data_IF_746209601577
#
_entry.id   IF_746209601577
#
_cell.length_a   1.000
_cell.length_b   1.000
_cell.length_c   1.000
_cell.angle_alpha   90.00
_cell.angle_beta   90.00
_cell.angle_gamma   90.00
#
_symmetry.space_group_name_H-M   'P 1'
#
loop_
_entity.id
_entity.type
_entity.pdbx_description
1 polymer ?
#
# COMPACT_ATOMS: atom_id res chain seq x y z
N UNK A 1 -33.03 18.60 -1.13
CA UNK A 1 -31.75 19.18 -0.91
C UNK A 1 -30.75 18.23 -0.04
N UNK A 2 -29.36 18.19 -0.56
CA UNK A 2 -28.62 18.01 0.10
C UNK A 2 -28.22 18.60 1.45
N UNK A 3 -28.27 18.31 2.70
CA UNK A 3 -27.55 18.87 4.17
C UNK A 3 -25.76 18.62 3.84
N UNK A 4 -25.40 19.64 4.02
CA UNK A 4 -23.93 20.07 3.97
C UNK A 4 -23.86 19.33 5.66
N UNK A 5 -23.33 18.14 5.36
CA UNK A 5 -22.54 17.37 6.65
C UNK A 5 -21.24 18.16 7.09
N UNK A 6 -21.31 18.63 8.27
CA UNK A 6 -20.07 19.28 8.82
C UNK A 6 -19.68 17.69 9.95
N UNK A 7 -18.30 17.62 9.48
CA UNK A 7 -17.73 16.51 10.26
C UNK A 7 -16.88 17.35 11.64
N UNK A 8 -16.65 16.71 12.47
CA UNK A 8 -15.83 17.28 13.77
C UNK A 8 -14.56 17.30 13.04
N UNK A 9 -13.80 17.77 14.14
CA UNK A 9 -12.21 17.60 14.21
C UNK A 9 -11.54 16.05 13.83
N UNK A 10 -12.33 15.49 14.98
CA UNK A 10 -12.19 14.17 15.29
C UNK A 10 -12.02 13.34 13.59
N UNK A 11 -13.54 12.93 13.16
CA UNK A 11 -13.79 12.85 12.40
C UNK A 11 -12.67 13.22 10.90
N UNK A 12 -13.19 14.28 10.68
CA UNK A 12 -12.35 15.08 9.49
C UNK A 12 -11.15 14.97 9.43
N UNK A 13 -10.19 14.63 10.37
CA UNK A 13 -8.61 14.16 10.79
C UNK A 13 -8.96 13.01 9.97
N UNK A 14 -9.46 12.06 10.92
CA UNK A 14 -9.64 10.19 10.88
C UNK A 14 -9.42 9.93 9.49
N UNK A 15 -10.75 10.60 8.91
CA UNK A 15 -11.01 10.71 6.94
C UNK A 15 -9.97 11.20 6.44
N UNK A 16 -8.94 12.06 6.38
CA UNK A 16 -8.05 12.41 5.59
C UNK A 16 -7.20 11.21 5.66
N UNK A 17 -6.49 10.79 6.52
CA UNK A 17 -5.03 9.99 7.48
C UNK A 17 -5.76 8.58 6.58
N UNK A 18 -6.98 8.24 6.80
CA UNK A 18 -7.34 6.97 5.85
C UNK A 18 -7.15 7.08 4.45
N UNK A 19 -7.71 8.32 3.82
CA UNK A 19 -7.42 8.76 1.98
C UNK A 19 -5.59 8.65 1.93
N UNK A 20 -5.16 9.30 2.82
CA UNK A 20 -3.82 9.62 2.85
C UNK A 20 -3.02 8.14 2.15
N UNK A 21 -3.16 7.07 3.67
CA UNK A 21 -2.66 5.75 4.12
C UNK A 21 -3.11 4.67 3.14
N UNK A 22 -4.51 4.79 2.38
CA UNK A 22 -5.15 4.21 1.37
C UNK A 22 -4.45 4.19 0.16
N UNK A 23 -3.93 5.79 -0.47
CA UNK A 23 -3.43 6.23 -1.70
C UNK A 23 -1.67 5.47 -1.36
N UNK A 24 -1.17 5.88 -0.57
CA UNK A 24 0.12 4.75 -0.54
C UNK A 24 0.09 3.34 -0.63
N UNK A 25 -0.76 2.25 0.53
CA UNK A 25 -0.93 1.42 0.55
C UNK A 25 -0.22 0.27 -0.96
N UNK A 26 -0.94 0.38 -1.94
CA UNK A 26 -0.46 -0.24 -2.81
C UNK A 26 0.97 -0.44 -3.75
N UNK A 27 1.67 1.02 -3.29
CA UNK A 27 3.23 1.41 -3.15
C UNK A 27 3.82 0.72 -2.40
N UNK A 28 3.72 0.26 -0.93
CA UNK A 28 3.85 0.31 0.34
C UNK A 28 4.20 -1.71 -0.33
N UNK A 29 3.02 -2.33 -1.03
CA UNK A 29 2.77 -3.73 -1.06
C UNK A 29 3.98 -4.12 -1.92
N UNK A 30 4.13 -3.45 -2.97
CA UNK A 30 5.21 -3.51 -4.04
C UNK A 30 6.30 -2.84 -3.88
N UNK A 31 6.93 -2.39 -2.70
CA UNK A 31 7.84 -1.96 -2.12
C UNK A 31 8.42 -3.67 -1.50
N UNK A 32 7.26 -3.93 -0.83
CA UNK A 32 7.73 -5.12 0.61
C UNK A 32 7.83 -6.66 -0.77
N UNK A 33 7.25 -6.79 -2.04
CA UNK A 33 7.71 -7.93 -2.86
C UNK A 33 8.45 -7.61 -3.63
N UNK A 34 9.40 -6.62 -3.51
CA UNK A 34 10.22 -6.18 -4.13
C UNK A 34 11.75 -6.72 -3.58
N UNK A 35 11.33 -6.80 -2.55
CA UNK A 35 12.58 -7.33 -1.48
C UNK A 35 12.64 -8.94 -1.08
N UNK A 36 10.94 -9.34 -0.79
CA UNK A 36 10.97 -10.72 -0.76
C UNK A 36 9.92 -11.06 -1.09
N UNK A 37 9.68 -12.20 -1.32
CA UNK A 37 8.15 -13.13 -1.55
C UNK A 37 7.32 -13.46 -0.10
N UNK A 38 6.10 -12.93 -0.54
CA UNK A 38 5.46 -13.03 0.80
C UNK A 38 4.04 -13.84 0.84
N UNK A 39 3.85 -14.85 1.76
CA UNK A 39 1.80 -14.93 2.12
C UNK A 39 1.02 -14.03 2.12
N UNK A 40 -0.20 -13.84 1.42
CA UNK A 40 -0.92 -12.92 1.85
C UNK A 40 -1.02 -12.62 3.39
N UNK A 41 -0.99 -13.57 4.10
CA UNK A 41 -1.07 -13.38 5.67
C UNK A 41 0.26 -12.66 6.20
N UNK A 42 1.44 -12.49 5.68
CA UNK A 42 2.46 -11.81 6.15
C UNK A 42 2.66 -10.61 5.90
N UNK A 43 1.92 -10.06 4.66
CA UNK A 43 1.80 -8.73 4.16
C UNK A 43 1.45 -7.63 4.82
N UNK A 44 0.36 -7.72 5.73
CA UNK A 44 -0.13 -6.28 6.83
C UNK A 44 0.62 -6.28 7.60
N UNK A 45 1.05 -7.36 8.21
CA UNK A 45 2.32 -7.07 9.12
C UNK A 45 3.48 -6.77 8.89
N UNK A 46 3.81 -6.87 7.84
CA UNK A 46 5.16 -6.98 7.40
C UNK A 46 5.46 -4.87 6.91
N UNK A 47 4.35 -4.99 6.28
CA UNK A 47 3.67 -3.20 5.76
C UNK A 47 3.85 -2.60 7.12
N UNK A 48 3.59 -3.20 8.20
CA UNK A 48 3.13 -2.31 9.61
C UNK A 48 4.50 -1.71 10.29
N UNK A 49 5.08 -3.02 9.95
CA UNK A 49 6.34 -3.17 10.46
C UNK A 49 7.27 -2.03 9.54
N UNK A 50 7.50 -2.09 8.47
CA UNK A 50 7.96 -1.27 7.71
C UNK A 50 8.13 0.27 7.71
N UNK A 51 6.65 0.65 8.22
CA UNK A 51 6.18 1.98 8.37
C UNK A 51 6.30 2.08 9.93
N UNK A 52 6.98 1.51 10.77
CA UNK A 52 7.09 1.46 12.14
C UNK A 52 5.37 2.02 12.91
N UNK A 53 4.48 1.02 12.16
CA UNK A 53 3.21 1.20 12.55
C UNK A 53 2.06 2.20 12.51
N UNK A 54 2.62 3.22 10.78
CA UNK A 54 2.11 4.07 10.59
C UNK A 54 1.20 4.22 9.65
N UNK A 55 1.26 2.25 8.80
CA UNK A 55 0.28 1.89 7.67
C UNK A 55 -0.40 0.67 8.39
N UNK A 56 -1.56 0.34 8.49
CA UNK A 56 -2.22 -1.15 8.67
C UNK A 56 -2.97 -1.36 7.80
N UNK A 57 -2.77 -2.09 6.72
CA UNK A 57 -3.27 -2.20 5.70
C UNK A 57 -5.11 -3.76 6.23
N UNK A 58 -6.19 -2.72 5.60
CA UNK A 58 -7.34 -3.56 6.24
C UNK A 58 -7.58 -4.17 5.32
N UNK A 59 -7.38 -4.26 3.53
CA UNK A 59 -7.79 -4.99 2.64
C UNK A 59 -6.99 -5.80 1.72
N UNK A 60 -5.70 -6.33 2.38
CA UNK A 60 -4.92 -7.18 1.70
C UNK A 60 -5.05 -7.70 0.29
N UNK A 61 -6.46 -8.80 0.43
CA UNK A 61 -6.69 -9.48 -0.49
C UNK A 61 -7.05 -8.52 -1.81
N UNK A 62 -8.11 -7.29 -1.57
CA UNK A 62 -8.41 -6.22 -2.29
C UNK A 62 -7.11 -5.42 -3.07
N UNK A 63 -6.52 -5.08 -2.42
CA UNK A 63 -5.04 -4.59 -2.90
C UNK A 63 -4.15 -5.43 -4.10
N UNK A 64 -4.17 -6.80 -3.30
CA UNK A 64 -3.43 -7.92 -3.80
C UNK A 64 -4.11 -7.98 -5.40
N UNK A 65 -4.90 -8.65 -5.40
CA UNK A 65 -5.91 -8.85 -6.34
C UNK A 65 -5.90 -7.59 -7.97
N UNK A 66 -6.10 -6.55 -7.36
CA UNK A 66 -5.99 -5.40 -8.26
C UNK A 66 -4.48 -5.19 -8.74
N UNK A 67 -3.61 -5.28 -8.05
CA UNK A 67 -2.33 -5.28 -8.53
C UNK A 67 -1.74 -6.72 -9.10
N UNK A 68 -2.75 -7.33 -9.23
CA UNK A 68 -2.41 -8.70 -9.97
C UNK A 68 -2.92 -9.03 -11.34
N UNK A 69 -4.29 -8.58 -11.20
CA UNK A 69 -5.16 -7.70 -12.45
C UNK A 69 -4.56 -7.11 -13.73
N UNK A 70 -3.63 -6.10 -12.89
CA UNK A 70 -2.72 -4.89 -13.49
C UNK A 70 -1.44 -5.73 -14.14
N UNK A 71 -1.33 -7.16 -13.78
CA UNK A 71 0.29 -7.60 -14.10
C UNK A 71 1.35 -7.07 -13.14
N UNK A 72 1.44 -6.44 -12.24
CA UNK A 72 2.68 -5.85 -11.23
C UNK A 72 2.95 -6.89 -10.41
N UNK A 73 2.19 -8.05 -9.63
CA UNK A 73 2.21 -8.87 -8.88
C UNK A 73 1.75 -10.24 -9.40
N UNK A 74 2.66 -11.76 -9.54
CA UNK A 74 1.61 -12.57 -9.56
C UNK A 74 2.03 -13.44 -8.13
N UNK A 75 1.62 -14.90 -8.50
CA UNK A 75 1.32 -15.81 -7.68
C UNK A 75 1.69 -16.86 -7.82
N UNK A 76 3.11 -17.67 -7.37
CA UNK A 76 3.22 -19.23 -7.21
C UNK A 76 2.66 -19.91 -6.39
N UNK A 77 2.37 -21.16 -6.72
CA UNK A 77 2.03 -22.09 -5.69
C UNK A 77 3.02 -22.82 -5.46
N UNK A 78 2.95 -22.91 -3.67
CA UNK A 78 4.05 -23.60 -2.85
C UNK A 78 3.63 -24.41 -2.07
N UNK A 79 4.03 -25.60 -1.82
CA UNK A 79 3.53 -26.77 -0.70
C UNK A 79 4.49 -26.51 0.44
N UNK A 80 3.78 -26.44 1.85
CA UNK A 80 4.15 -26.13 3.39
C UNK A 80 3.24 -26.46 3.72
N UNK A 81 4.15 -27.58 4.59
CA UNK A 81 3.31 -28.48 5.67
C UNK A 81 2.38 -29.48 4.82
N UNK A 82 2.34 -29.83 3.73
CA UNK A 82 1.35 -30.55 2.66
C UNK A 82 -0.01 -29.97 2.42
N UNK A 83 0.12 -28.77 2.07
CA UNK A 83 -0.70 -27.73 1.84
C UNK A 83 -0.67 -26.82 0.99
N UNK A 84 -0.94 -26.50 -0.33
CA UNK A 84 -0.38 -25.53 -1.05
C UNK A 84 -1.34 -24.32 -1.23
N UNK A 85 0.04 -23.60 -1.00
CA UNK A 85 -0.19 -21.97 -0.38
C UNK A 85 0.37 -21.17 -1.36
N UNK A 86 -0.23 -19.95 -1.83
CA UNK A 86 -0.33 -19.38 -3.09
C UNK A 86 1.15 -17.82 -2.13
N UNK A 87 2.05 -17.81 -2.83
CA UNK A 87 2.62 -16.73 -2.66
C UNK A 87 3.20 -15.79 -3.28
N UNK A 88 3.04 -14.38 -2.89
CA UNK A 88 3.19 -13.24 -4.11
C UNK A 88 4.27 -12.87 -4.31
N UNK A 89 4.94 -12.81 -5.42
CA UNK A 89 6.32 -12.17 -5.91
C UNK A 89 5.63 -11.04 -6.97
N UNK A 90 6.88 -9.46 -7.16
CA UNK A 90 6.71 -8.73 -8.14
C UNK A 90 6.81 -9.10 -9.57
N UNK A 91 6.33 -8.75 -10.24
CA UNK A 91 6.98 -8.98 -11.83
C UNK A 91 7.72 -7.49 -12.24
N UNK A 92 8.57 -8.11 -13.55
CA UNK A 92 9.11 -6.71 -14.04
C UNK A 92 8.81 -5.71 -14.12
N UNK A 93 6.86 -5.53 -14.64
CA UNK A 93 6.21 -4.61 -14.92
C UNK A 93 5.82 -3.52 -13.41
N UNK A 94 5.80 -4.86 -12.80
CA UNK A 94 5.57 -4.32 -11.07
C UNK A 94 7.06 -3.48 -10.66
N UNK A 95 7.86 -3.70 -10.80
CA UNK A 95 9.42 -3.24 -10.48
C UNK A 95 9.73 -2.21 -11.51
N UNK A 96 9.18 -1.56 -12.67
CA UNK A 96 9.00 -0.69 -13.47
C UNK A 96 8.11 0.63 -12.63
N UNK A 97 6.33 0.21 -12.22
CA UNK A 97 5.59 0.39 -11.84
C UNK A 97 6.45 1.31 -10.56
N UNK A 98 6.99 0.43 -9.30
CA UNK A 98 7.47 1.12 -8.25
C UNK A 98 8.02 2.06 -8.65
N UNK A 99 8.88 1.82 -9.12
CA UNK A 99 10.06 2.72 -9.26
C UNK A 99 9.74 4.40 -9.97
N UNK A 100 8.45 4.64 -11.05
CA UNK A 100 8.26 5.35 -11.00
C UNK A 100 7.08 6.13 -10.29
N UNK A 101 6.10 5.58 -9.54
CA UNK A 101 5.91 5.63 -8.33
C UNK A 101 6.20 5.79 -6.62
N UNK A 102 6.78 5.47 -6.96
CA UNK A 102 7.97 6.10 -5.31
C UNK A 102 8.53 7.16 -5.90
N UNK A 103 8.95 7.36 -6.74
CA UNK A 103 9.52 8.66 -7.17
C UNK A 103 8.52 10.14 -7.16
N UNK A 104 7.46 9.41 -8.11
CA UNK A 104 6.14 10.76 -7.97
C UNK A 104 5.99 10.87 -6.88
N UNK A 105 5.95 9.97 -6.12
CA UNK A 105 5.29 9.87 -4.59
C UNK A 105 6.19 10.88 -3.57
N UNK A 106 7.43 10.29 -3.78
CA UNK A 106 8.31 11.39 -3.00
C UNK A 106 8.52 12.71 -3.45
N UNK A 107 8.26 13.29 -4.64
CA UNK A 107 8.19 14.20 -5.00
C UNK A 107 6.76 14.93 -4.76
N UNK A 108 6.16 14.43 -4.46
CA UNK A 108 4.75 15.09 -4.76
C UNK A 108 4.59 15.65 -3.15
N UNK A 109 5.38 14.14 -2.12
CA UNK A 109 5.01 14.47 -0.16
C UNK A 109 6.40 15.72 -0.63
N UNK A 110 7.20 15.87 -0.96
CA UNK A 110 8.02 17.06 -0.53
C UNK A 110 7.86 18.16 -1.16
N UNK A 111 6.93 18.52 -2.27
CA UNK A 111 7.06 19.48 -2.41
C UNK A 111 5.73 20.15 -1.54
N UNK A 112 4.71 19.05 -1.10
CA UNK A 112 3.76 19.70 -0.48
C UNK A 112 4.18 20.14 1.06
N UNK A 113 5.13 19.23 1.63
CA UNK A 113 5.85 19.40 3.04
C UNK A 113 6.31 20.08 2.98
N UNK A 114 6.92 20.66 1.90
CA UNK A 114 7.79 22.61 2.14
C UNK A 114 6.50 23.10 2.69
N UNK A 115 5.55 23.17 1.90
CA UNK A 115 4.25 24.20 1.94
C UNK A 115 4.35 24.32 3.63
N UNK A 116 4.45 23.32 4.51
CA UNK A 116 3.82 23.09 5.67
C UNK A 116 5.16 23.52 6.42
N UNK A 117 6.54 23.69 5.88
CA UNK A 117 7.29 24.47 6.48
C UNK A 117 7.67 25.75 6.60
N UNK A 118 6.97 25.89 6.00
CA UNK A 118 7.29 27.85 5.65
C UNK A 118 6.61 28.55 6.97
N UNK A 119 7.36 29.17 7.25
CA UNK A 119 6.83 30.30 8.22
C UNK A 119 6.35 32.04 7.53
#
# INVERSE_FOLDING_TARGET
MSRIQVDTDYELTKGIEMLFKKTVAPILVLRLLSKQKCYITEIPKKVEEMTDGAVKLCLPYTICTRLRSNGLIAVDAELKDGRKRQIYKITEKGLDFLRQQSASYINCVNSVAAVFREE
#
